data_IF_993384688512
#
_entry.id   IF_993384688512
#
_cell.length_a   1.000
_cell.length_b   1.000
_cell.length_c   1.000
_cell.angle_alpha   90.00
_cell.angle_beta   90.00
_cell.angle_gamma   90.00
#
_symmetry.space_group_name_H-M   'P 1'
#
loop_
_entity.id
_entity.type
_entity.pdbx_description
1 polymer ?
#
# COMPACT_ATOMS: atom_id res chain seq x y z
N UNK A 1 -24.05 9.72 11.80
CA UNK A 1 -23.81 11.09 11.01
C UNK A 1 -23.22 10.49 9.50
N UNK A 2 -23.51 10.77 8.70
CA UNK A 2 -22.01 10.17 7.53
C UNK A 2 -21.61 11.61 8.09
N UNK A 3 -20.22 10.59 7.38
CA UNK A 3 -19.08 11.58 8.51
C UNK A 3 -18.51 12.44 6.71
N UNK A 4 -19.57 13.40 6.87
CA UNK A 4 -18.87 14.21 5.50
C UNK A 4 -17.43 14.66 5.19
N UNK A 5 -16.62 14.71 6.03
CA UNK A 5 -15.00 15.19 5.87
C UNK A 5 -14.27 13.92 5.22
N UNK A 6 -15.33 13.07 4.83
CA UNK A 6 -14.36 12.06 4.08
C UNK A 6 -14.92 12.17 2.79
N UNK A 7 -16.29 12.78 2.34
CA UNK A 7 -16.26 13.28 0.83
C UNK A 7 -15.23 14.20 0.52
N UNK A 8 -14.62 14.87 1.22
CA UNK A 8 -14.36 16.46 1.27
C UNK A 8 -12.80 15.27 0.59
N UNK A 9 -12.12 14.80 1.33
CA UNK A 9 -10.78 13.86 0.96
C UNK A 9 -11.14 13.34 -0.66
N UNK A 10 -12.30 12.56 -0.54
CA UNK A 10 -12.47 11.69 -1.92
C UNK A 10 -12.62 12.89 -2.80
N UNK A 11 -13.09 13.70 -2.91
CA UNK A 11 -13.25 14.80 -3.67
C UNK A 11 -12.37 15.61 -4.13
N UNK A 12 -11.35 16.00 -2.86
CA UNK A 12 -9.76 16.16 -3.55
C UNK A 12 -9.18 15.26 -4.32
N UNK A 13 -9.24 13.93 -3.70
CA UNK A 13 -8.87 13.14 -4.79
C UNK A 13 -8.94 13.04 -5.54
N UNK A 14 -10.14 13.03 -6.31
CA UNK A 14 -10.97 12.76 -7.50
C UNK A 14 -10.11 13.72 -8.47
N UNK A 15 -10.24 14.84 -7.96
CA UNK A 15 -9.99 16.55 -8.26
C UNK A 15 -8.32 16.29 -8.73
N UNK A 16 -7.93 16.25 -7.90
CA UNK A 16 -5.84 15.43 -8.77
C UNK A 16 -5.69 14.57 -9.48
N UNK A 17 -6.54 13.18 -9.11
CA UNK A 17 -6.68 12.03 -10.06
C UNK A 17 -7.04 12.79 -11.30
N UNK A 18 -8.06 13.78 -11.44
CA UNK A 18 -8.52 13.85 -12.57
C UNK A 18 -8.40 14.86 -13.77
N UNK A 19 -7.11 16.00 -12.88
CA UNK A 19 -6.22 16.47 -13.22
C UNK A 19 -5.02 16.05 -14.17
N UNK A 20 -4.75 14.92 -13.39
CA UNK A 20 -3.72 14.25 -13.73
C UNK A 20 -4.08 13.29 -15.47
N UNK A 21 -5.26 12.61 -14.93
CA UNK A 21 -5.58 12.06 -16.12
C UNK A 21 -5.46 12.79 -17.58
N UNK A 22 -6.42 14.23 -17.34
CA UNK A 22 -6.58 15.20 -18.41
C UNK A 22 -5.76 15.42 -18.86
N UNK A 23 -4.31 15.78 -18.39
CA UNK A 23 -3.23 16.00 -18.96
C UNK A 23 -2.66 14.91 -19.68
N UNK A 24 -3.21 13.45 -19.73
CA UNK A 24 -2.54 12.57 -20.58
C UNK A 24 -2.76 13.08 -21.65
N UNK A 25 -1.58 12.36 -22.63
CA UNK A 25 -1.66 12.89 -24.20
C UNK A 25 -3.02 11.72 -24.95
N UNK A 26 -3.59 12.21 -25.86
CA UNK A 26 -4.74 11.70 -26.77
C UNK A 26 -4.53 10.26 -27.30
N UNK A 27 -3.12 9.74 -27.41
CA UNK A 27 -2.87 8.35 -27.14
C UNK A 27 -3.84 7.63 -26.14
N UNK A 28 -3.96 8.22 -24.74
CA UNK A 28 -4.40 7.31 -23.52
C UNK A 28 -6.19 7.19 -23.85
N UNK A 29 -6.85 6.47 -23.93
CA UNK A 29 -8.28 6.70 -23.82
C UNK A 29 -9.00 7.01 -22.45
N UNK A 30 -7.90 6.97 -21.11
CA UNK A 30 -8.35 7.39 -20.11
C UNK A 30 -8.33 8.97 -20.24
N UNK A 31 -7.88 9.84 -20.82
CA UNK A 31 -7.63 11.13 -20.62
C UNK A 31 -9.04 11.70 -20.49
N UNK A 32 -9.68 11.33 -21.80
CA UNK A 32 -11.28 11.68 -22.23
C UNK A 32 -11.87 12.18 -20.66
N UNK A 33 -11.77 11.05 -20.01
CA UNK A 33 -12.74 11.23 -18.65
C UNK A 33 -11.86 11.80 -17.19
N UNK A 34 -10.56 12.40 -17.55
CA UNK A 34 -9.77 12.76 -16.39
C UNK A 34 -10.33 14.45 -15.83
N UNK A 35 -10.80 15.52 -17.08
CA UNK A 35 -11.39 16.55 -16.36
C UNK A 35 -13.29 16.35 -16.24
N UNK A 36 -13.44 15.43 -17.16
CA UNK A 36 -14.70 14.98 -16.41
C UNK A 36 -14.77 14.64 -14.51
N UNK A 37 -13.90 13.79 -14.50
CA UNK A 37 -13.34 13.34 -12.97
C UNK A 37 -12.81 14.35 -12.30
N UNK A 38 -12.42 15.33 -12.62
CA UNK A 38 -11.94 16.76 -11.64
C UNK A 38 -12.96 17.25 -11.44
N UNK A 39 -14.04 17.51 -12.26
CA UNK A 39 -15.08 18.52 -11.92
C UNK A 39 -16.11 17.62 -11.38
N UNK A 40 -16.27 16.15 -11.33
CA UNK A 40 -16.70 15.88 -10.15
C UNK A 40 -16.30 15.98 -9.30
N UNK A 41 -15.12 15.91 -8.77
CA UNK A 41 -14.25 15.84 -7.79
C UNK A 41 -14.34 17.20 -6.71
N UNK A 42 -14.22 18.19 -7.49
CA UNK A 42 -14.46 19.52 -7.27
C UNK A 42 -16.15 19.97 -6.72
N UNK A 43 -16.92 19.06 -7.74
CA UNK A 43 -18.52 19.18 -6.93
C UNK A 43 -18.74 18.50 -5.64
N UNK A 44 -17.91 17.31 -5.39
CA UNK A 44 -17.96 16.69 -4.04
C UNK A 44 -17.46 17.71 -3.25
N UNK A 45 -16.48 18.27 -3.03
CA UNK A 45 -15.87 19.34 -2.49
C UNK A 45 -16.93 20.06 -2.14
N UNK A 46 -17.29 21.32 -2.84
CA UNK A 46 -18.42 22.36 -2.84
C UNK A 46 -19.49 21.89 -2.13
N UNK A 47 -20.69 20.44 -2.39
CA UNK A 47 -21.33 20.26 -1.92
C UNK A 47 -21.02 19.20 -0.72
N UNK A 48 -20.64 19.50 -0.03
CA UNK A 48 -19.88 18.41 1.10
C UNK A 48 -20.57 18.69 2.21
N UNK A 49 -21.30 19.82 2.66
CA UNK A 49 -22.17 19.80 3.88
C UNK A 49 -22.34 21.26 4.07
N UNK A 50 -23.67 21.64 5.11
CA UNK A 50 -24.04 22.92 5.83
C UNK A 50 -22.93 23.68 6.84
N UNK A 51 -21.76 22.53 7.22
CA UNK A 51 -21.08 22.96 8.36
C UNK A 51 -19.99 24.33 7.42
N UNK A 52 -19.54 24.22 6.14
CA UNK A 52 -18.81 25.17 5.69
C UNK A 52 -17.54 24.44 5.49
N UNK A 53 -16.68 24.82 4.48
CA UNK A 53 -15.59 24.00 3.58
C UNK A 53 -14.20 23.94 4.91
N UNK A 54 -14.25 24.73 5.29
CA UNK A 54 -13.22 25.18 6.41
C UNK A 54 -13.33 24.05 7.17
N UNK A 55 -14.31 23.95 8.14
CA UNK A 55 -14.78 23.49 9.38
C UNK A 55 -14.30 21.75 8.55
N UNK A 56 -14.96 21.30 7.57
CA UNK A 56 -14.38 19.94 7.14
C UNK A 56 -13.06 20.04 6.84
N UNK A 57 -12.52 20.61 6.41
CA UNK A 57 -11.03 20.36 6.21
C UNK A 57 -10.37 20.15 7.40
N UNK A 58 -10.85 20.89 8.52
CA UNK A 58 -10.59 21.09 10.02
C UNK A 58 -10.50 19.89 10.31
N UNK A 59 -11.72 18.96 10.41
CA UNK A 59 -12.38 17.68 11.09
C UNK A 59 -11.06 16.48 10.24
N UNK A 60 -11.23 16.74 8.84
CA UNK A 60 -10.19 15.83 7.88
C UNK A 60 -8.79 15.68 8.38
N UNK A 61 -8.25 16.89 8.43
CA UNK A 61 -6.87 17.10 9.21
C UNK A 61 -6.29 16.66 10.90
N UNK A 62 -7.49 17.41 11.38
CA UNK A 62 -7.24 16.30 12.57
C UNK A 62 -7.25 15.05 12.85
N UNK A 63 -8.36 14.93 11.92
CA UNK A 63 -8.41 12.63 11.91
C UNK A 63 -6.92 12.22 11.42
N UNK A 64 -6.45 12.91 10.16
CA UNK A 64 -5.46 12.93 9.33
C UNK A 64 -4.33 12.65 10.30
N UNK A 65 -4.10 13.59 11.08
CA UNK A 65 -2.79 13.77 11.80
C UNK A 65 -2.87 13.23 12.92
N UNK A 66 -4.36 12.68 13.26
CA UNK A 66 -4.63 11.19 14.55
C UNK A 66 -3.83 10.37 14.18
N UNK A 67 -4.75 9.84 12.88
CA UNK A 67 -4.26 8.23 12.28
C UNK A 67 -2.86 8.25 12.25
N UNK A 68 -2.23 9.30 11.72
CA UNK A 68 -0.33 9.34 11.53
C UNK A 68 0.05 9.10 12.79
N UNK A 69 -0.22 9.68 13.94
CA UNK A 69 0.45 9.73 14.70
C UNK A 69 0.94 7.78 15.46
N UNK A 70 -0.48 6.86 14.92
CA UNK A 70 -0.38 5.21 15.59
C UNK A 70 0.22 4.72 14.13
N UNK A 71 -0.58 4.84 13.15
CA UNK A 71 -0.57 4.00 12.13
C UNK A 71 0.91 3.98 11.34
N UNK A 72 2.13 5.65 11.27
CA UNK A 72 3.33 5.39 11.11
C UNK A 72 3.89 4.18 11.71
N UNK A 73 4.38 4.66 13.10
CA UNK A 73 5.18 3.47 13.72
C UNK A 73 4.65 2.09 13.83
N UNK A 74 3.14 1.99 13.44
CA UNK A 74 2.75 1.03 13.36
C UNK A 74 3.28 0.42 11.72
N UNK A 75 3.26 0.75 10.78
CA UNK A 75 4.10 0.52 9.59
C UNK A 75 5.38 0.23 9.53
N UNK A 76 6.58 0.87 10.30
CA UNK A 76 7.23 1.05 10.40
C UNK A 76 7.69 -0.60 11.29
N UNK A 77 6.58 -0.67 12.95
CA UNK A 77 6.72 -2.37 13.25
C UNK A 77 6.61 -3.48 12.21
N UNK A 78 5.87 -3.20 11.36
CA UNK A 78 5.55 -4.32 10.62
C UNK A 78 6.30 -4.56 9.95
N UNK A 79 6.91 -3.83 9.17
CA UNK A 79 8.40 -3.80 8.25
C UNK A 79 9.12 -4.04 9.28
N UNK A 80 9.67 -3.84 10.18
CA UNK A 80 10.77 -4.60 10.39
C UNK A 80 10.48 -5.95 11.19
N UNK A 81 9.18 -6.38 11.30
CA UNK A 81 8.71 -7.92 11.90
C UNK A 81 8.68 -8.56 10.60
N UNK A 82 7.91 -7.90 9.65
CA UNK A 82 8.43 -9.07 8.26
C UNK A 82 10.27 -9.21 8.25
N UNK A 83 11.08 -7.86 8.21
CA UNK A 83 12.41 -8.05 7.64
C UNK A 83 13.04 -9.09 8.92
N UNK A 84 12.62 -9.25 9.57
CA UNK A 84 12.86 -10.12 11.21
C UNK A 84 12.69 -11.66 10.79
N UNK A 85 11.37 -11.46 9.92
CA UNK A 85 10.84 -13.01 10.21
C UNK A 85 11.47 -14.05 9.44
N UNK A 86 11.56 -15.05 9.59
CA UNK A 86 12.63 -15.92 8.65
C UNK A 86 11.86 -16.44 7.56
N UNK A 87 12.59 -16.78 6.19
CA UNK A 87 12.24 -17.36 4.55
C UNK A 87 12.43 -18.09 4.85
N UNK A 88 13.51 -18.67 5.54
CA UNK A 88 14.32 -19.75 4.89
C UNK A 88 14.79 -20.24 6.51
N UNK A 89 14.50 -20.19 7.41
CA UNK A 89 14.72 -20.90 9.45
C UNK A 89 15.95 -19.95 9.63
N UNK A 90 16.25 -19.01 9.50
CA UNK A 90 16.68 -18.27 10.25
C UNK A 90 16.35 -16.95 10.40
N UNK A 91 16.28 -17.06 11.90
CA UNK A 91 14.83 -15.90 13.01
C UNK A 91 16.56 -15.07 12.94
N UNK A 92 15.92 -13.55 12.76
CA UNK A 92 16.85 -12.46 13.44
C UNK A 92 16.34 -12.17 14.80
N UNK A 93 16.26 -12.91 16.10
CA UNK A 93 15.17 -12.98 17.49
C UNK A 93 15.26 -10.93 17.97
N UNK A 94 16.39 -10.63 17.35
CA UNK A 94 17.04 -8.79 17.82
C UNK A 94 15.75 -7.67 16.95
N UNK A 95 16.16 -8.26 15.78
CA UNK A 95 15.07 -7.51 14.68
C UNK A 95 13.55 -7.49 15.18
N UNK A 96 13.25 -8.72 15.79
CA UNK A 96 11.92 -9.21 16.03
C UNK A 96 11.37 -8.73 17.33
N UNK A 97 12.40 -8.43 18.03
CA UNK A 97 12.42 -8.10 19.30
C UNK A 97 11.64 -6.49 19.31
N UNK A 98 12.51 -5.49 18.59
CA UNK A 98 12.49 -4.50 17.99
C UNK A 98 11.19 -3.98 17.17
N UNK A 99 10.64 -4.67 15.68
CA UNK A 99 9.52 -4.31 15.39
C UNK A 99 8.65 -4.75 16.29
N UNK A 100 8.98 -5.89 17.28
CA UNK A 100 6.53 -5.59 17.94
C UNK A 100 6.82 -4.89 19.58
N UNK A 101 8.06 -4.31 19.74
CA UNK A 101 8.27 -3.09 20.25
C UNK A 101 7.64 -1.84 19.85
N UNK A 102 7.97 -1.86 18.64
CA UNK A 102 7.35 -0.40 17.96
C UNK A 102 6.09 -0.54 17.63
N UNK A 103 5.80 -1.94 17.21
CA UNK A 103 4.55 -2.37 17.39
C UNK A 103 3.66 -2.24 18.48
N UNK A 104 4.08 -2.54 19.42
CA UNK A 104 3.16 -2.16 21.07
C UNK A 104 3.29 -0.79 21.36
N UNK A 105 4.16 0.02 20.88
CA UNK A 105 4.18 1.55 21.24
C UNK A 105 3.34 2.06 20.04
N UNK A 106 2.99 1.57 18.82
CA UNK A 106 1.72 1.75 17.79
C UNK A 106 0.43 1.92 18.85
N UNK A 107 0.14 0.48 19.19
CA UNK A 107 -0.88 0.26 20.09
C UNK A 107 -1.22 0.89 21.07
N UNK A 108 -0.51 1.40 22.07
CA UNK A 108 -0.29 2.05 23.02
C UNK A 108 -0.94 3.55 22.36
N UNK A 109 0.10 4.05 21.67
CA UNK A 109 -0.54 5.65 21.04
C UNK A 109 -1.78 5.79 20.92
N UNK A 110 -2.21 4.39 19.93
CA UNK A 110 -3.98 4.13 19.74
C UNK A 110 -4.25 3.99 20.93
N UNK A 111 -4.51 3.79 21.54
CA UNK A 111 -5.41 3.05 22.64
C UNK A 111 -5.46 4.10 23.23
N UNK A 112 -4.71 4.78 23.89
CA UNK A 112 -4.78 6.11 24.46
C UNK A 112 -5.03 7.65 24.35
N UNK A 113 -4.80 8.03 22.64
CA UNK A 113 -5.73 8.91 21.92
C UNK A 113 -6.56 8.69 21.15
N UNK A 114 -7.23 7.49 21.05
CA UNK A 114 -8.17 6.92 19.79
C UNK A 114 -9.17 6.51 21.75
N UNK A 115 -10.53 6.95 21.26
CA UNK A 115 -11.80 6.21 22.00
C UNK A 115 -12.04 4.93 21.04
N UNK A 116 -11.69 3.77 21.39
CA UNK A 116 -12.03 3.13 20.20
C UNK A 116 -13.31 2.36 20.34
N UNK A 117 -13.45 2.61 21.81
CA UNK A 117 -15.03 2.28 22.31
C UNK A 117 -15.90 3.35 22.91
N UNK A 118 -15.52 4.29 21.66
CA UNK A 118 -16.68 5.70 22.44
C UNK A 118 -17.54 5.95 21.14
N UNK A 119 -17.66 5.36 20.27
CA UNK A 119 -18.54 5.07 19.10
C UNK A 119 -19.24 3.35 19.59
N UNK A 120 -20.52 3.65 19.22
CA UNK A 120 -21.52 2.64 19.43
C UNK A 120 -21.13 1.27 19.34
N UNK A 121 -20.98 0.56 20.47
CA UNK A 121 -20.25 -1.06 19.90
C UNK A 121 -20.32 -1.99 18.66
N UNK A 122 -21.64 -1.53 18.13
CA UNK A 122 -22.07 -1.56 16.81
C UNK A 122 -20.77 -1.51 15.47
N UNK A 123 -20.51 -0.22 15.67
CA UNK A 123 -19.52 0.56 14.58
C UNK A 123 -18.37 0.13 14.39
N UNK A 124 -17.99 0.03 16.42
CA UNK A 124 -16.58 -0.64 16.34
C UNK A 124 -16.45 -2.12 15.86
N UNK A 125 -17.25 -2.78 16.25
CA UNK A 125 -17.24 -4.00 15.41
C UNK A 125 -16.93 -4.48 14.13
N UNK A 126 -18.08 -3.79 13.54
CA UNK A 126 -18.32 -3.29 12.15
C UNK A 126 -16.95 -3.20 11.47
N UNK A 127 -16.13 -2.05 12.02
CA UNK A 127 -14.95 -1.61 11.69
C UNK A 127 -13.50 -2.63 11.85
N UNK A 128 -14.00 -3.26 13.07
CA UNK A 128 -12.63 -4.33 13.28
C UNK A 128 -12.90 -5.49 12.36
N UNK A 129 -14.41 -5.83 11.73
CA UNK A 129 -14.47 -6.46 11.12
C UNK A 129 -14.12 -6.41 9.61
N UNK A 130 -14.48 -5.21 9.57
CA UNK A 130 -13.85 -4.75 7.78
C UNK A 130 -12.14 -4.43 7.87
N UNK A 131 -11.83 -4.64 9.14
CA UNK A 131 -10.09 -4.41 8.89
C UNK A 131 -9.93 -6.02 8.77
N UNK A 132 -10.23 -6.93 9.10
CA UNK A 132 -9.88 -8.37 9.39
C UNK A 132 -10.35 -8.83 7.74
N UNK A 133 -11.73 -8.33 7.26
CA UNK A 133 -11.79 -8.76 5.82
C UNK A 133 -10.77 -8.36 5.19
N UNK A 134 -10.41 -6.75 5.07
CA UNK A 134 -9.41 -6.32 4.36
C UNK A 134 -8.17 -6.99 4.33
N UNK A 135 -7.73 -7.96 5.52
CA UNK A 135 -6.62 -8.28 5.53
C UNK A 135 -6.67 -9.59 4.95
N UNK A 136 -7.63 -10.65 5.11
CA UNK A 136 -8.59 -11.41 4.35
C UNK A 136 -7.68 -11.32 3.00
N UNK A 137 -8.61 -10.52 2.22
CA UNK A 137 -8.44 -10.13 0.77
C UNK A 137 -7.02 -10.32 0.26
N UNK A 138 -6.58 -9.31 1.15
CA UNK A 138 -5.08 -8.74 0.66
C UNK A 138 -4.09 -10.23 1.27
N UNK A 139 -4.23 -11.11 2.00
CA UNK A 139 -3.81 -12.37 2.11
C UNK A 139 -3.83 -13.15 0.50
N UNK A 140 -5.24 -13.11 0.53
CA UNK A 140 -5.84 -14.14 -0.39
C UNK A 140 -5.38 -13.28 -2.05
N UNK A 141 -5.08 -11.93 -2.22
CA UNK A 141 -4.32 -11.66 -3.44
C UNK A 141 -3.27 -11.97 -3.35
N UNK A 142 -2.29 -11.53 -2.42
CA UNK A 142 -0.81 -12.16 -1.89
C UNK A 142 -0.43 -13.51 -3.13
N UNK A 143 -1.51 -14.11 -2.02
CA UNK A 143 -1.55 -15.84 -2.28
C UNK A 143 -1.99 -16.03 -4.09
N UNK A 144 -2.71 -15.38 -4.53
CA UNK A 144 -3.36 -15.38 -6.20
C UNK A 144 -2.26 -14.86 -7.20
N UNK A 145 -1.76 -13.89 -6.72
CA UNK A 145 -0.50 -13.21 -7.28
C UNK A 145 0.77 -14.69 -7.35
N UNK A 146 0.89 -15.00 -5.75
CA UNK A 146 1.97 -16.15 -5.65
C UNK A 146 1.57 -17.71 -6.77
N UNK A 147 0.65 -17.83 -6.55
CA UNK A 147 0.00 -19.15 -7.66
C UNK A 147 -0.08 -18.95 -8.58
N UNK A 148 -0.72 -17.60 -9.32
CA UNK A 148 -0.41 -17.16 -10.82
C UNK A 148 0.87 -17.68 -11.16
N UNK A 149 0.92 -18.62 -12.52
CA UNK A 149 2.21 -18.39 -12.79
C UNK A 149 3.00 -17.82 -13.49
N UNK A 150 4.16 -16.82 -12.80
CA UNK A 150 4.87 -15.93 -12.87
C UNK A 150 4.87 -16.64 -14.46
N UNK A 151 4.66 -15.58 -15.63
CA UNK A 151 4.97 -16.26 -16.98
C UNK A 151 6.23 -17.07 -17.37
N UNK A 152 6.00 -18.24 -17.04
CA UNK A 152 6.96 -19.13 -18.13
C UNK A 152 7.19 -18.45 -19.17
N UNK A 153 8.05 -17.07 -19.30
CA UNK A 153 8.78 -16.81 -19.70
C UNK A 153 10.14 -17.72 -20.12
N UNK A 154 9.45 -19.11 -20.88
CA UNK A 154 10.88 -19.68 -20.77
C UNK A 154 11.83 -19.32 -21.58
N UNK A 155 12.78 -18.66 -21.09
CA UNK A 155 14.15 -18.06 -21.38
C UNK A 155 14.49 -19.14 -23.01
N UNK A 156 14.45 -18.46 -24.01
CA UNK A 156 14.98 -19.47 -25.42
C UNK A 156 15.75 -20.33 -24.83
N UNK A 157 16.12 -21.94 -24.83
CA UNK A 157 17.25 -22.45 -24.73
C UNK A 157 18.66 -21.50 -25.44
N UNK A 158 19.51 -21.70 -25.03
CA UNK A 158 20.71 -21.31 -25.57
C UNK A 158 20.79 -21.21 -27.15
N UNK A 159 21.14 -19.97 -27.62
CA UNK A 159 21.46 -20.18 -29.31
C UNK A 159 22.73 -21.13 -29.66
N UNK A 160 22.77 -21.46 -30.06
CA UNK A 160 24.04 -22.17 -30.80
C UNK A 160 25.16 -21.32 -30.45
N UNK A 161 25.47 -19.91 -31.04
CA UNK A 161 26.19 -19.19 -30.88
C UNK A 161 26.58 -18.68 -29.46
N UNK A 162 25.43 -18.38 -28.68
CA UNK A 162 25.82 -18.36 -27.27
C UNK A 162 26.25 -19.96 -26.19
N UNK A 163 26.10 -20.92 -26.99
CA UNK A 163 26.12 -21.89 -26.45
C UNK A 163 28.04 -22.01 -26.67
N UNK A 164 28.58 -21.34 -28.03
CA UNK A 164 29.63 -21.43 -28.16
C UNK A 164 30.72 -20.61 -27.64
N UNK A 165 29.88 -19.16 -27.59
CA UNK A 165 30.87 -18.40 -27.05
C UNK A 165 30.78 -18.66 -25.26
N UNK A 166 29.60 -19.76 -24.43
CA UNK A 166 30.36 -19.70 -23.24
C UNK A 166 30.93 -20.77 -22.73
N UNK A 167 31.03 -21.51 -23.85
CA UNK A 167 31.90 -23.26 -23.83
C UNK A 167 33.27 -22.21 -23.92
N UNK A 168 33.71 -21.70 -24.82
CA UNK A 168 34.74 -20.83 -25.13
C UNK A 168 35.52 -19.93 -23.85
N UNK A 169 34.52 -19.06 -22.94
CA UNK A 169 34.89 -18.46 -22.33
C UNK A 169 34.82 -19.61 -21.01
N UNK A 170 34.29 -20.71 -20.88
CA UNK A 170 34.14 -21.48 -19.92
C UNK A 170 35.89 -22.12 -20.00
N UNK A 171 36.22 -22.96 -21.28
CA UNK A 171 37.53 -23.34 -21.01
C UNK A 171 38.49 -22.41 -21.15
N UNK A 172 38.47 -21.10 -21.56
CA UNK A 172 39.58 -20.11 -21.35
C UNK A 172 39.84 -19.63 -19.71
N UNK A 173 38.69 -19.95 -18.84
CA UNK A 173 39.18 -19.58 -17.48
C UNK A 173 39.75 -21.20 -16.61
N UNK A 174 39.17 -22.19 -16.99
CA UNK A 174 39.44 -23.33 -16.76
C UNK A 174 40.59 -23.77 -16.78
N UNK A 175 41.12 -23.57 -18.08
CA UNK A 175 42.53 -24.06 -19.00
C UNK A 175 43.43 -22.97 -17.75
N UNK A 176 43.43 -21.64 -17.62
CA UNK A 176 43.95 -20.75 -16.65
C UNK A 176 44.21 -21.17 -14.88
N UNK A 177 43.40 -22.28 -14.57
CA UNK A 177 43.38 -22.98 -13.49
C UNK A 177 44.27 -23.97 -13.20
N UNK A 178 45.04 -24.52 -14.50
CA UNK A 178 45.39 -26.08 -14.57
C UNK A 178 47.35 -25.70 -14.00
N UNK A 179 47.61 -24.94 -14.13
CA UNK A 179 49.02 -24.84 -13.81
C UNK A 179 49.39 -24.09 -12.58
#
# INVERSE_FOLDING_TARGET
MTEWWLQWWIGLFLMVSGFSMGRMGPAFNRAKIGYPLALFGLGLVFFSSDEGLIQNEQIASETMRQTLYWAVPGLIGCFIVARGSPIYNVTRPSTLAIGWAVLLLSWYILLTHYDPFGHDLISSIITIAGLIIVFIVHMFAIRLVETLPRSDETIPPLSETEKTYVASVLNRHLENKGD
#
